data_IF_865322525165
#
_entry.id   IF_865322525165
#
_cell.length_a   1.000
_cell.length_b   1.000
_cell.length_c   1.000
_cell.angle_alpha   90.00
_cell.angle_beta   90.00
_cell.angle_gamma   90.00
#
_symmetry.space_group_name_H-M   'P 1'
#
loop_
_entity.id
_entity.type
_entity.pdbx_description
1 polymer ?
#
# COMPACT_ATOMS: atom_id res chain seq x y z
N UNK A 1 4.82 -16.06 -7.05
CA UNK A 1 3.77 -14.75 -6.96
C UNK A 1 4.75 -13.34 -7.79
N UNK A 2 5.78 -13.44 -7.50
CA UNK A 2 6.57 -12.16 -8.36
C UNK A 2 6.31 -11.74 -9.55
N UNK A 3 6.31 -13.03 -10.22
CA UNK A 3 5.59 -12.59 -11.71
C UNK A 3 4.21 -11.87 -12.08
N UNK A 4 3.32 -12.09 -10.91
CA UNK A 4 1.94 -11.61 -11.29
C UNK A 4 2.00 -10.26 -10.18
N UNK A 5 2.80 -9.66 -9.75
CA UNK A 5 3.30 -8.54 -8.97
C UNK A 5 3.75 -7.79 -9.89
N UNK A 6 5.07 -7.98 -10.69
CA UNK A 6 5.77 -7.36 -11.98
C UNK A 6 4.50 -7.01 -12.86
N UNK A 7 3.56 -7.54 -13.01
CA UNK A 7 2.61 -7.32 -14.25
C UNK A 7 1.31 -6.38 -14.01
N UNK A 8 1.42 -6.14 -12.52
CA UNK A 8 0.50 -5.44 -12.12
C UNK A 8 1.27 -3.79 -11.53
N UNK A 9 2.61 -3.90 -11.25
CA UNK A 9 3.19 -2.87 -11.52
C UNK A 9 3.57 -2.07 -12.94
N UNK A 10 3.60 -2.93 -13.83
CA UNK A 10 3.64 -2.40 -15.16
C UNK A 10 2.40 -2.08 -16.14
N UNK A 11 1.34 -2.52 -15.41
CA UNK A 11 -0.10 -2.37 -15.97
C UNK A 11 -0.60 -1.30 -14.95
N UNK A 12 -0.21 -0.97 -13.97
CA UNK A 12 -0.77 0.23 -13.16
C UNK A 12 0.32 1.65 -14.06
N UNK A 13 1.60 1.26 -13.82
CA UNK A 13 2.64 2.27 -14.48
C UNK A 13 2.07 2.65 -15.94
N UNK A 14 1.63 1.74 -16.70
CA UNK A 14 1.07 2.28 -17.87
C UNK A 14 -0.29 2.53 -18.13
N UNK A 15 -0.83 2.32 -16.71
CA UNK A 15 -2.34 3.00 -16.75
C UNK A 15 -2.43 4.84 -16.34
N UNK A 16 -1.35 5.01 -15.41
CA UNK A 16 -0.39 6.71 -15.55
C UNK A 16 -0.35 7.08 -16.14
N UNK A 17 0.93 6.70 -17.04
CA UNK A 17 1.24 7.25 -18.12
C UNK A 17 0.53 7.25 -19.63
N UNK A 18 -0.73 5.90 -19.43
CA UNK A 18 -1.84 6.07 -21.00
C UNK A 18 -2.89 7.17 -20.64
N UNK A 19 -2.80 7.92 -19.44
CA UNK A 19 -4.32 8.64 -19.33
C UNK A 19 -3.54 10.17 -19.82
N UNK A 20 -2.10 10.28 -19.97
CA UNK A 20 -1.44 11.53 -20.32
C UNK A 20 -1.01 11.13 -21.40
N UNK A 21 -0.21 10.13 -21.57
CA UNK A 21 0.63 10.04 -23.10
C UNK A 21 0.26 8.89 -23.82
N UNK A 22 -0.23 9.04 -25.13
CA UNK A 22 0.17 8.22 -25.81
C UNK A 22 -0.60 8.91 -27.18
N UNK A 23 -0.63 10.07 -27.59
CA UNK A 23 -0.81 10.20 -29.09
C UNK A 23 -0.68 9.02 -30.16
N UNK A 24 -2.16 8.72 -30.42
CA UNK A 24 -2.80 8.18 -31.34
C UNK A 24 -3.69 8.80 -32.32
N UNK A 25 -4.38 9.06 -33.81
CA UNK A 25 -4.54 9.60 -34.42
C UNK A 25 -6.24 9.62 -33.84
N UNK A 26 -6.84 9.23 -32.80
CA UNK A 26 -8.21 9.08 -32.13
C UNK A 26 -8.12 8.65 -30.83
N UNK A 27 -7.42 10.54 -30.14
CA UNK A 27 -7.66 10.65 -28.57
C UNK A 27 -9.01 10.68 -28.62
N UNK A 28 -10.44 10.18 -27.96
CA UNK A 28 -11.64 10.83 -27.92
C UNK A 28 -11.31 11.17 -26.50
N UNK A 29 -11.98 12.41 -25.98
CA UNK A 29 -12.19 13.25 -25.07
C UNK A 29 -13.02 12.22 -24.22
N UNK A 30 -12.69 12.01 -23.14
CA UNK A 30 -13.47 11.23 -21.68
C UNK A 30 -13.81 12.28 -21.02
N UNK A 31 -15.20 11.69 -20.44
CA UNK A 31 -16.39 12.81 -19.47
C UNK A 31 -15.24 12.68 -18.10
N UNK A 32 -16.12 13.90 -17.75
CA UNK A 32 -15.07 14.37 -16.28
C UNK A 32 -15.65 13.21 -15.37
N UNK A 33 -16.90 12.61 -15.48
CA UNK A 33 -17.53 11.82 -14.33
C UNK A 33 -16.47 10.30 -14.60
N UNK A 34 -16.03 10.22 -15.58
CA UNK A 34 -15.46 9.09 -15.93
C UNK A 34 -13.81 8.82 -15.49
N UNK A 35 -13.24 10.37 -15.59
CA UNK A 35 -11.87 10.21 -15.73
C UNK A 35 -11.93 10.67 -13.69
N UNK A 36 -12.75 11.50 -12.87
CA UNK A 36 -12.77 11.24 -11.47
C UNK A 36 -12.57 9.69 -11.07
N UNK A 37 -13.60 9.33 -11.74
CA UNK A 37 -13.79 7.82 -10.84
C UNK A 37 -12.28 6.78 -11.30
N UNK A 38 -11.50 6.88 -12.42
CA UNK A 38 -10.71 5.96 -12.82
C UNK A 38 -9.28 6.71 -12.06
N UNK A 39 -9.41 7.91 -11.33
CA UNK A 39 -8.52 8.74 -11.25
C UNK A 39 -8.51 8.18 -9.63
N UNK A 40 -9.69 8.01 -8.76
CA UNK A 40 -9.75 7.52 -7.40
C UNK A 40 -9.88 5.94 -7.72
N UNK A 41 -9.59 5.34 -8.45
CA UNK A 41 -9.27 3.87 -8.14
C UNK A 41 -7.94 3.52 -8.54
N UNK A 42 -7.43 4.21 -9.23
CA UNK A 42 -5.69 3.94 -9.69
C UNK A 42 -5.09 4.74 -8.53
N UNK A 43 -5.27 5.80 -7.51
CA UNK A 43 -5.16 6.19 -6.54
C UNK A 43 -4.73 5.41 -5.74
N UNK A 44 -5.99 4.68 -5.38
CA UNK A 44 -6.50 3.21 -4.38
C UNK A 44 -5.43 2.10 -5.01
N UNK A 45 -5.28 1.87 -5.68
CA UNK A 45 -4.21 1.26 -6.61
C UNK A 45 -3.06 1.37 -6.09
N UNK A 46 -2.52 2.71 -6.14
CA UNK A 46 -1.01 3.10 -5.77
C UNK A 46 -0.89 3.12 -4.60
N UNK A 47 -1.92 3.41 -3.51
CA UNK A 47 -2.02 3.68 -2.09
C UNK A 47 -1.78 2.26 -1.42
N UNK A 48 -2.58 1.03 -1.84
CA UNK A 48 -2.73 0.10 -1.07
C UNK A 48 -0.61 -0.94 -1.89
N UNK A 49 -0.63 -0.32 -2.54
CA UNK A 49 0.96 -0.62 -3.18
C UNK A 49 2.32 -0.38 -1.76
N UNK A 50 1.74 1.24 -1.93
CA UNK A 50 2.53 1.98 -0.99
C UNK A 50 2.78 1.37 0.44
N UNK A 51 1.20 0.55 0.90
CA UNK A 51 0.96 0.50 2.05
C UNK A 51 1.79 -0.88 2.56
N UNK A 52 2.09 -1.75 1.34
CA UNK A 52 2.82 -3.08 0.93
C UNK A 52 4.33 -2.75 1.25
N UNK A 53 4.39 -1.81 0.79
CA UNK A 53 5.88 -1.63 0.74
C UNK A 53 6.33 -0.95 1.87
N UNK A 54 5.79 -0.12 2.50
CA UNK A 54 6.29 0.30 3.64
C UNK A 54 5.99 -0.57 4.84
N UNK A 55 4.96 -1.84 5.03
CA UNK A 55 5.11 -3.19 5.59
C UNK A 55 6.61 -3.65 5.82
N UNK A 56 6.95 -3.77 4.66
CA UNK A 56 7.95 -4.94 4.10
C UNK A 56 9.28 -3.90 4.41
N UNK A 57 9.25 -2.24 5.11
CA UNK A 57 10.20 -1.69 5.32
C UNK A 57 10.48 -1.13 7.20
N UNK A 58 9.24 -1.34 7.14
CA UNK A 58 8.70 -1.45 8.57
C UNK A 58 9.38 -2.84 9.17
N UNK A 59 9.41 -3.73 8.85
CA UNK A 59 9.83 -5.45 9.36
C UNK A 59 11.00 -5.41 9.47
N UNK A 60 11.79 -4.48 8.53
CA UNK A 60 13.47 -4.37 8.49
C UNK A 60 13.59 -3.34 8.88
N UNK A 61 13.31 -2.22 9.44
CA UNK A 61 13.48 -1.43 10.39
C UNK A 61 13.40 -2.08 12.03
N UNK A 62 12.30 -2.93 12.22
CA UNK A 62 12.31 -4.00 13.57
C UNK A 62 13.88 -4.58 13.92
N UNK A 63 14.36 -5.47 12.76
CA UNK A 63 15.08 -6.07 12.42
C UNK A 63 16.68 -5.16 12.93
N UNK A 64 16.88 -4.05 12.21
CA UNK A 64 17.71 -3.30 11.98
C UNK A 64 17.75 -2.57 13.63
N UNK A 65 16.66 -2.18 14.30
CA UNK A 65 16.35 -1.85 15.21
C UNK A 65 17.18 -2.68 16.49
N UNK A 66 17.06 -4.08 16.76
CA UNK A 66 17.45 -5.33 17.55
C UNK A 66 18.45 -5.40 17.26
N UNK A 67 19.34 -5.03 15.69
CA UNK A 67 20.63 -5.45 15.64
C UNK A 67 21.61 -4.11 16.47
N UNK A 68 20.56 -3.49 16.16
CA UNK A 68 21.52 -2.05 16.76
C UNK A 68 21.36 -1.97 18.53
N UNK A 69 20.52 -2.57 18.96
CA UNK A 69 20.16 -2.71 20.51
C UNK A 69 21.21 -3.96 20.86
N UNK A 70 21.39 -4.55 20.48
CA UNK A 70 22.17 -5.58 20.54
C UNK A 70 23.89 -5.14 20.87
N UNK A 71 24.03 -5.08 19.64
CA UNK A 71 25.22 -3.90 19.15
C UNK A 71 25.84 -2.68 20.45
N UNK A 72 25.15 -2.34 21.25
CA UNK A 72 25.16 -1.36 22.04
C UNK A 72 25.91 -1.92 23.19
N UNK A 73 24.68 -2.95 23.72
CA UNK A 73 24.85 -3.71 24.72
C UNK A 73 26.03 -4.48 24.57
N UNK A 74 26.72 -5.18 23.72
CA UNK A 74 27.88 -6.06 23.23
C UNK A 74 28.76 -5.07 23.89
N UNK A 75 29.02 -3.78 23.33
CA UNK A 75 30.26 -2.72 23.50
C UNK A 75 30.42 -2.44 24.42
N UNK A 76 29.16 -1.75 25.58
CA UNK A 76 28.82 -1.82 26.99
C UNK A 76 29.73 -3.02 27.58
N UNK A 77 29.24 -4.00 27.56
CA UNK A 77 29.83 -5.20 27.88
C UNK A 77 31.57 -5.34 28.22
N UNK A 78 31.68 -5.49 26.79
CA UNK A 78 33.05 -5.11 26.64
C UNK A 78 34.26 -3.96 27.83
N UNK A 79 33.90 -2.69 28.46
CA UNK A 79 34.08 -2.15 28.85
C UNK A 79 34.29 -2.53 30.14
N UNK A 80 34.32 -3.29 30.91
CA UNK A 80 34.64 -4.28 31.96
C UNK A 80 35.63 -5.15 31.83
N UNK A 81 36.44 -5.43 32.33
CA UNK A 81 37.82 -6.35 32.11
C UNK A 81 37.21 -7.28 33.71
N UNK A 82 38.16 -8.68 33.33
CA UNK A 82 38.34 -9.75 34.19
C UNK A 82 38.49 -9.39 35.57
N UNK A 83 38.10 -9.38 36.71
CA UNK A 83 38.32 -8.98 38.14
C UNK A 83 37.96 -7.61 38.68
N UNK A 84 36.66 -7.02 37.79
CA UNK A 84 36.06 -5.42 37.93
C UNK A 84 34.84 -6.20 39.25
N UNK A 85 34.79 -4.89 39.51
CA UNK A 85 33.49 -4.98 40.69
C UNK A 85 32.58 -5.87 40.08
N UNK A 86 32.08 -5.57 39.38
CA UNK A 86 30.91 -5.58 38.03
C UNK A 86 31.08 -6.31 36.82
N UNK A 87 31.96 -7.43 36.73
CA UNK A 87 32.57 -8.21 35.25
C UNK A 87 31.09 -8.83 35.20
N UNK A 88 31.04 -9.61 36.05
CA UNK A 88 30.29 -10.70 36.08
C UNK A 88 28.73 -10.90 36.08
N UNK A 89 28.56 -9.35 36.55
CA UNK A 89 27.02 -8.63 36.40
C UNK A 89 26.96 -8.52 34.86
N UNK A 90 27.93 -7.52 34.53
CA UNK A 90 28.17 -6.85 33.28
C UNK A 90 27.71 -8.48 31.95
N UNK A 91 28.39 -9.50 32.54
CA UNK A 91 28.66 -10.46 31.44
C UNK A 91 27.25 -10.87 31.67
N UNK A 92 26.76 -11.21 32.67
CA UNK A 92 25.14 -11.62 32.71
C UNK A 92 24.20 -10.90 32.14
N UNK A 93 23.60 -9.53 31.75
CA UNK A 93 23.54 -8.99 31.74
C UNK A 93 23.81 -9.05 30.46
N UNK A 94 24.98 -8.77 29.33
CA UNK A 94 25.14 -8.94 27.98
C UNK A 94 24.45 -10.40 27.61
N UNK A 95 24.49 -11.80 28.38
CA UNK A 95 24.33 -12.60 28.23
C UNK A 95 22.50 -12.81 28.19
N UNK A 96 22.10 -12.04 28.92
CA UNK A 96 20.35 -11.88 29.14
C UNK A 96 20.36 -10.87 27.57
N UNK A 97 20.74 -9.77 27.27
CA UNK A 97 20.93 -8.99 26.35
C UNK A 97 20.68 -10.21 24.95
N UNK A 98 21.87 -11.00 24.90
CA UNK A 98 21.77 -11.76 23.44
C UNK A 98 20.73 -12.88 23.29
N UNK A 99 19.87 -13.03 24.85
CA UNK A 99 19.06 -13.38 24.53
C UNK A 99 17.88 -12.62 24.02
N UNK A 100 17.36 -11.59 24.51
CA UNK A 100 16.19 -10.40 24.09
C UNK A 100 16.64 -10.38 22.46
N UNK A 101 18.04 -10.35 22.07
CA UNK A 101 18.17 -10.08 20.98
C UNK A 101 17.91 -11.08 19.77
N UNK A 102 17.76 -12.64 20.83
CA UNK A 102 17.37 -13.44 19.32
C UNK A 102 15.67 -13.60 19.60
N UNK A 103 15.62 -13.48 20.56
CA UNK A 103 13.67 -13.20 20.58
C UNK A 103 13.35 -12.30 19.79
N UNK A 104 13.74 -10.88 19.98
CA UNK A 104 13.63 -9.45 19.36
C UNK A 104 13.55 -9.83 17.95
N UNK A 105 14.84 -10.89 17.24
CA UNK A 105 14.90 -11.33 15.86
C UNK A 105 13.78 -12.17 15.91
N UNK A 106 13.46 -12.94 16.23
CA UNK A 106 12.44 -14.17 16.74
C UNK A 106 11.12 -13.24 16.65
N UNK A 107 10.98 -12.65 17.32
CA UNK A 107 9.73 -11.53 16.94
C UNK A 107 9.53 -11.14 15.88
N UNK A 108 10.41 -10.26 15.56
CA UNK A 108 10.45 -9.69 14.27
C UNK A 108 10.47 -10.58 12.81
N UNK A 109 10.68 -11.53 13.10
CA UNK A 109 10.61 -12.83 11.85
C UNK A 109 9.50 -13.10 12.23
N UNK A 110 8.34 -13.80 13.09
CA UNK A 110 6.92 -13.94 13.59
C UNK A 110 6.32 -12.51 13.00
N UNK A 111 6.85 -11.52 13.39
CA UNK A 111 5.95 -10.45 13.71
C UNK A 111 5.98 -10.13 12.01
N UNK A 112 6.92 -9.85 10.72
CA UNK A 112 6.81 -9.81 9.86
C UNK A 112 6.03 -11.42 9.11
N UNK A 113 6.18 -12.60 9.61
CA UNK A 113 5.01 -13.38 8.88
C UNK A 113 4.06 -12.89 9.20
N UNK A 114 3.40 -12.45 10.95
CA UNK A 114 2.17 -12.24 10.82
C UNK A 114 1.54 -10.80 9.98
N UNK A 115 2.30 -9.77 10.22
CA UNK A 115 2.12 -8.85 9.05
C UNK A 115 1.70 -9.06 7.92
N UNK A 116 2.84 -9.58 7.26
CA UNK A 116 2.39 -10.38 5.96
C UNK A 116 0.94 -10.90 5.57
N UNK A 117 0.62 -12.24 6.15
CA UNK A 117 -0.23 -12.80 6.47
C UNK A 117 -1.74 -12.28 6.70
N UNK A 118 -1.34 -11.09 7.53
CA UNK A 118 -2.93 -10.65 7.87
C UNK A 118 -3.05 -9.52 7.33
N UNK A 119 -2.11 -8.74 6.99
CA UNK A 119 -2.48 -7.48 6.19
C UNK A 119 -2.38 -7.61 5.14
N UNK A 120 -1.05 -8.44 4.18
CA UNK A 120 -1.08 -8.76 3.16
C UNK A 120 -2.45 -9.57 2.25
N UNK A 121 -2.98 -10.30 3.31
CA UNK A 121 -4.05 -10.92 2.66
C UNK A 121 -5.27 -10.11 2.79
N UNK A 122 -5.60 -9.19 3.59
CA UNK A 122 -6.41 -8.22 3.71
C UNK A 122 -5.90 -7.19 2.20
N UNK A 123 -5.35 -7.26 1.99
CA UNK A 123 -4.78 -5.59 0.90
C UNK A 123 -5.24 -6.21 -0.80
N UNK A 124 -4.33 -7.53 -0.41
CA UNK A 124 -4.37 -8.52 -1.93
C UNK A 124 -5.89 -8.88 -2.73
N UNK A 125 -6.89 -8.94 -1.74
CA UNK A 125 -8.38 -8.83 -2.47
C UNK A 125 -8.61 -7.99 -3.00
N UNK A 126 -8.40 -6.51 -2.40
CA UNK A 126 -8.69 -4.89 -2.72
C UNK A 126 -7.72 -4.89 -4.15
N UNK A 127 -6.74 -5.66 -4.28
CA UNK A 127 -5.74 -4.88 -5.20
C UNK A 127 -6.14 -6.24 -6.57
N UNK A 128 -6.72 -7.06 -6.11
CA UNK A 128 -7.60 -8.09 -7.48
C UNK A 128 -9.07 -7.11 -7.89
N UNK A 129 -9.50 -6.95 -7.01
CA UNK A 129 -10.65 -5.97 -7.08
C UNK A 129 -10.42 -4.93 -8.46
N UNK A 130 -9.42 -3.91 -7.54
CA UNK A 130 -9.28 -2.75 -8.38
C UNK A 130 -8.49 -3.11 -10.34
N UNK A 131 -7.96 -4.72 -9.77
CA UNK A 131 -7.58 -4.92 -11.41
C UNK A 131 -8.71 -5.68 -12.33
N UNK A 132 -9.67 -5.92 -11.68
CA UNK A 132 -10.67 -6.69 -12.37
C UNK A 132 -11.42 -4.93 -12.67
N UNK A 133 -11.49 -3.45 -11.94
CA UNK A 133 -12.16 -2.59 -12.46
C UNK A 133 -11.42 -1.73 -13.81
N UNK A 134 -10.25 -2.25 -13.30
CA UNK A 134 -9.24 -1.44 -14.81
C UNK A 134 -9.15 -2.48 -15.91
N UNK A 135 -9.53 -3.58 -16.15
CA UNK A 135 -9.76 -4.70 -17.14
C UNK A 135 -10.97 -4.09 -17.65
N UNK A 136 -12.33 -3.68 -16.56
CA UNK A 136 -13.17 -3.26 -17.14
C UNK A 136 -13.57 -1.90 -17.82
N UNK A 137 -12.68 -1.11 -17.51
CA UNK A 137 -12.27 0.48 -17.94
C UNK A 137 -11.74 0.25 -19.52
N UNK A 138 -10.44 -0.88 -19.13
CA UNK A 138 -9.64 -1.12 -20.63
C UNK A 138 -11.09 -1.69 -21.73
N UNK A 139 -11.76 -2.21 -21.40
CA UNK A 139 -12.47 -2.72 -22.30
C UNK A 139 -13.81 -1.70 -22.89
N UNK A 140 -13.99 -0.90 -21.81
CA UNK A 140 -14.78 0.67 -21.98
C UNK A 140 -14.26 1.46 -22.93
N UNK A 141 -13.19 1.95 -22.78
CA UNK A 141 -11.97 2.46 -23.53
C UNK A 141 -12.31 1.88 -25.07
N UNK A 142 -12.07 0.85 -25.14
CA UNK A 142 -12.00 0.18 -26.62
C UNK A 142 -13.30 0.25 -26.92
N UNK A 143 -14.01 -0.21 -26.45
CA UNK A 143 -16.19 0.38 -27.01
C UNK A 143 -16.16 1.71 -27.31
N UNK A 144 -15.44 2.64 -26.38
CA UNK A 144 -15.88 4.00 -27.14
C UNK A 144 -15.35 4.24 -28.22
N UNK A 145 -14.16 3.83 -28.27
CA UNK A 145 -12.86 4.23 -29.78
C UNK A 145 -13.69 3.39 -30.81
N UNK A 146 -14.25 2.25 -30.65
CA UNK A 146 -15.17 1.64 -31.39
C UNK A 146 -16.17 3.07 -32.35
N UNK A 147 -16.89 3.45 -30.89
CA UNK A 147 -18.25 4.00 -30.75
C UNK A 147 -17.53 5.33 -32.01
N UNK A 148 -16.56 6.11 -31.65
CA UNK A 148 -16.20 7.43 -32.19
C UNK A 148 -16.37 7.20 -33.39
N UNK A 149 -15.09 6.03 -33.74
CA UNK A 149 -14.76 5.98 -35.22
C UNK A 149 -15.86 5.85 -36.05
N UNK A 150 -17.17 4.88 -35.37
CA UNK A 150 -18.10 4.49 -36.14
C UNK A 150 -19.20 5.26 -36.76
N UNK A 151 -19.37 6.55 -35.60
CA UNK A 151 -19.43 8.05 -35.92
C UNK A 151 -19.11 8.42 -36.76
N UNK A 152 -17.68 9.03 -36.40
CA UNK A 152 -16.93 9.69 -37.65
C UNK A 152 -16.93 9.10 -39.01
N UNK A 153 -17.20 7.88 -39.16
CA UNK A 153 -17.51 7.09 -40.74
C UNK A 153 -18.95 7.22 -41.19
N UNK A 154 -19.95 7.29 -40.03
CA UNK A 154 -21.51 8.14 -40.48
C UNK A 154 -21.60 9.42 -40.81
N UNK A 155 -20.70 10.16 -40.15
CA UNK A 155 -20.62 11.87 -40.59
C UNK A 155 -20.27 11.75 -41.84
N UNK A 156 -19.05 11.22 -41.90
CA UNK A 156 -18.40 10.87 -43.52
C UNK A 156 -19.20 10.64 -44.91
N UNK A 157 -20.18 9.29 -44.46
CA UNK A 157 -20.62 8.92 -45.59
C UNK A 157 -22.39 9.98 -45.91
N UNK A 158 -22.91 10.84 -44.56
CA UNK A 158 -23.49 11.75 -44.73
C UNK A 158 -23.76 12.73 -45.81
N UNK A 159 -22.04 13.46 -45.58
CA UNK A 159 -21.29 14.52 -46.05
C UNK A 159 -21.20 14.16 -47.33
N UNK A 160 -20.96 12.68 -47.81
CA UNK A 160 -20.81 12.68 -49.42
C UNK A 160 -21.78 12.02 -49.77
N UNK A 161 -22.82 12.63 -49.59
CA UNK A 161 -24.25 11.57 -49.55
C UNK A 161 -24.47 9.81 -50.27
N UNK A 162 -23.56 9.48 -49.62
CA UNK A 162 -23.57 7.87 -49.68
C UNK A 162 -25.09 7.41 -49.31
N UNK A 163 -26.04 7.49 -49.79
CA UNK A 163 -27.23 6.75 -49.15
C UNK A 163 -27.20 5.58 -49.04
N UNK A 164 -27.11 5.29 -49.89
CA UNK A 164 -26.86 3.22 -50.18
C UNK A 164 -26.29 2.71 -48.86
N UNK A 165 -25.03 3.31 -48.22
CA UNK A 165 -24.29 3.19 -46.98
C UNK A 165 -25.04 3.26 -45.41
N UNK A 166 -25.99 4.50 -45.52
CA UNK A 166 -25.94 4.57 -44.45
C UNK A 166 -26.71 3.72 -43.38
N UNK A 167 -27.76 3.09 -43.91
CA UNK A 167 -28.70 1.92 -42.94
C UNK A 167 -27.60 1.43 -42.05
N UNK A 168 -27.03 0.73 -43.12
CA UNK A 168 -25.80 -0.37 -42.66
C UNK A 168 -24.76 0.61 -41.59
N UNK A 169 -24.21 1.85 -41.72
CA UNK A 169 -24.21 2.34 -40.91
C UNK A 169 -24.29 3.11 -39.32
N UNK A 170 -25.46 2.87 -39.62
CA UNK A 170 -26.48 3.50 -38.65
C UNK A 170 -26.47 2.37 -37.80
N UNK A 171 -26.65 1.55 -38.37
CA UNK A 171 -26.76 -0.24 -37.61
C UNK A 171 -25.77 -0.54 -36.75
N UNK A 172 -24.25 -0.21 -37.18
CA UNK A 172 -23.30 -0.48 -36.71
C UNK A 172 -23.03 0.63 -35.63
N UNK A 173 -23.09 2.43 -35.48
CA UNK A 173 -23.09 2.70 -34.79
C UNK A 173 -24.17 2.31 -33.40
N UNK A 174 -25.62 1.85 -33.90
CA UNK A 174 -26.06 1.72 -33.02
C UNK A 174 -25.56 0.39 -32.12
N UNK A 175 -24.91 -0.27 -32.72
CA UNK A 175 -23.96 -1.69 -32.14
C UNK A 175 -23.34 -1.38 -31.20
N UNK A 176 -22.19 -0.48 -31.71
CA UNK A 176 -21.11 -0.09 -30.78
C UNK A 176 -21.56 0.77 -29.17
N UNK A 177 -23.01 1.90 -30.11
CA UNK A 177 -23.32 2.45 -28.65
C UNK A 177 -23.65 1.95 -27.19
N UNK A 178 -24.65 0.37 -27.78
CA UNK A 178 -25.26 -0.37 -26.57
C UNK A 178 -23.79 -1.19 -26.50
N UNK A 179 -22.78 -1.71 -26.86
CA UNK A 179 -21.31 -1.91 -26.39
C UNK A 179 -20.82 -1.12 -25.35
N UNK A 180 -20.77 0.06 -25.71
CA UNK A 180 -20.55 1.64 -24.88
C UNK A 180 -21.09 1.85 -23.51
N UNK A 181 -22.10 1.77 -23.45
CA UNK A 181 -23.36 2.22 -22.72
C UNK A 181 -23.33 0.85 -21.38
N UNK A 182 -23.09 0.06 -22.35
CA UNK A 182 -22.93 -1.34 -21.68
C UNK A 182 -21.70 -1.62 -20.47
N UNK A 183 -20.52 -1.40 -21.39
CA UNK A 183 -19.32 -1.52 -20.33
C UNK A 183 -19.07 -0.15 -19.76
N UNK A 184 -19.92 0.78 -19.89
CA UNK A 184 -19.57 2.29 -19.10
C UNK A 184 -20.65 1.74 -17.69
N UNK A 185 -21.55 1.54 -18.01
CA UNK A 185 -22.29 1.00 -16.66
C UNK A 185 -21.58 -0.03 -15.51
N UNK A 186 -20.88 -1.14 -16.02
CA UNK A 186 -20.37 -2.00 -15.86
C UNK A 186 -19.27 -1.46 -15.24
N UNK A 187 -18.43 -0.44 -15.53
CA UNK A 187 -17.68 0.08 -14.92
C UNK A 187 -18.05 0.97 -14.05
N UNK A 188 -18.74 1.87 -14.19
CA UNK A 188 -19.30 3.32 -12.73
C UNK A 188 -19.80 2.18 -11.61
N UNK A 189 -21.00 0.90 -12.11
CA UNK A 189 -21.22 0.14 -10.94
C UNK A 189 -20.18 -0.93 -9.93
N UNK A 190 -19.09 -1.37 -11.20
CA UNK A 190 -17.99 -1.94 -10.24
C UNK A 190 -16.83 -0.54 -9.42
N UNK A 191 -16.61 0.63 -9.99
CA UNK A 191 -16.24 1.66 -9.08
C UNK A 191 -16.56 2.02 -7.83
N UNK A 192 -18.21 2.49 -7.94
CA UNK A 192 -18.96 2.69 -7.42
C UNK A 192 -18.95 1.83 -6.29
N UNK A 193 -19.29 0.56 -6.60
CA UNK A 193 -19.37 -0.43 -5.38
C UNK A 193 -17.66 -0.56 -4.76
N UNK A 194 -16.65 -0.69 -5.19
CA UNK A 194 -15.77 -0.21 -4.57
C UNK A 194 -15.20 0.80 -4.04
N UNK A 195 -15.61 1.82 -4.19
CA UNK A 195 -15.20 3.11 -3.63
C UNK A 195 -16.47 3.11 -1.91
N UNK A 196 -17.43 2.51 -2.42
CA UNK A 196 -18.06 2.78 -0.91
C UNK A 196 -17.71 1.42 0.21
N UNK A 197 -17.27 0.58 -0.56
CA UNK A 197 -16.90 -0.80 0.60
C UNK A 197 -15.39 -0.89 0.76
N UNK A 198 -14.66 0.15 0.39
CA UNK A 198 -12.99 0.08 0.52
C UNK A 198 -12.72 0.69 2.04
N UNK A 199 -13.63 2.08 2.45
CA UNK A 199 -13.04 2.49 3.26
C UNK A 199 -13.03 1.78 5.00
N UNK A 200 -14.21 0.97 5.32
CA UNK A 200 -14.09 -0.10 6.22
C UNK A 200 -12.77 -1.24 6.44
N UNK A 201 -12.63 -1.34 4.92
CA UNK A 201 -11.46 -2.54 4.46
C UNK A 201 -10.12 -1.50 5.04
N UNK A 202 -10.15 -0.77 4.87
CA UNK A 202 -8.71 0.27 5.24
C UNK A 202 -8.83 0.37 6.22
N UNK A 203 -9.66 0.90 7.30
CA UNK A 203 -10.16 0.88 8.39
C UNK A 203 -9.39 -0.30 9.48
N UNK A 204 -9.71 -1.67 8.66
CA UNK A 204 -9.54 -2.89 10.00
C UNK A 204 -8.03 -2.97 9.04
N UNK A 205 -7.59 -2.76 7.66
CA UNK A 205 -5.98 -2.86 7.51
C UNK A 205 -5.18 -1.95 8.51
N UNK A 206 -5.74 -0.67 8.99
CA UNK A 206 -4.96 0.29 9.29
C UNK A 206 -4.93 -0.24 11.53
N UNK A 207 -6.47 -0.72 11.70
CA UNK A 207 -6.65 -1.37 13.11
C UNK A 207 -5.34 -2.36 13.13
N UNK A 208 -5.56 -3.54 12.60
CA UNK A 208 -4.62 -4.91 12.43
C UNK A 208 -3.68 -4.00 12.50
N UNK A 209 -2.71 -2.95 11.32
CA UNK A 209 -2.08 -2.89 11.73
C UNK A 209 -0.74 -2.18 12.99
N UNK A 210 -1.44 -1.36 13.69
CA UNK A 210 -1.71 -0.99 14.73
C UNK A 210 -1.63 -1.68 15.92
N UNK A 211 -2.55 -2.63 16.19
CA UNK A 211 -2.57 -3.90 17.27
C UNK A 211 -1.13 -4.50 17.26
N UNK A 212 -1.19 -4.93 15.97
CA UNK A 212 0.30 -5.89 16.03
C UNK A 212 1.81 -4.48 16.27
N UNK A 213 1.64 -3.66 16.21
CA UNK A 213 2.67 -2.72 16.58
C UNK A 213 2.56 -2.52 18.46
N UNK A 214 1.41 -2.30 18.50
CA UNK A 214 1.17 -2.20 19.97
C UNK A 214 1.76 -3.39 20.76
N UNK A 215 1.37 -4.93 20.00
CA UNK A 215 1.68 -6.01 20.74
C UNK A 215 3.60 -6.10 20.52
N UNK A 216 4.37 -5.82 19.67
CA UNK A 216 5.75 -5.84 19.24
C UNK A 216 6.07 -5.18 20.60
N UNK A 217 5.84 -3.78 20.63
CA UNK A 217 6.21 -3.03 22.20
C UNK A 217 5.74 -3.30 23.29
N UNK A 218 4.85 -4.03 23.43
CA UNK A 218 4.48 -4.87 24.87
C UNK A 218 5.37 -6.05 25.14
N UNK A 219 5.62 -7.13 24.34
CA UNK A 219 6.33 -7.99 24.20
C UNK A 219 7.81 -7.77 24.46
N UNK A 220 8.22 -6.79 23.63
CA UNK A 220 9.57 -6.17 23.81
C UNK A 220 10.00 -5.73 25.37
N UNK A 221 9.03 -4.99 25.72
CA UNK A 221 9.20 -4.95 27.29
C UNK A 221 9.05 -5.72 28.10
N UNK A 222 7.94 -6.73 27.88
CA UNK A 222 7.89 -8.07 28.75
C UNK A 222 9.32 -8.70 28.92
N UNK A 223 9.81 -8.99 27.99
CA UNK A 223 11.43 -10.09 27.42
C UNK A 223 12.06 -9.13 28.69
N UNK A 224 12.45 -7.92 28.24
CA UNK A 224 13.50 -7.23 29.08
C UNK A 224 13.66 -7.27 30.61
N UNK A 225 12.37 -7.34 31.30
CA UNK A 225 12.04 -7.34 32.40
C UNK A 225 12.11 -8.96 32.48
N UNK A 226 11.47 -9.90 32.08
CA UNK A 226 12.17 -11.44 32.60
C UNK A 226 13.11 -12.06 32.36
N UNK A 227 13.98 -11.79 31.41
CA UNK A 227 15.04 -11.70 30.95
C UNK A 227 16.60 -11.19 31.60
N UNK A 228 16.69 -10.17 32.01
CA UNK A 228 17.43 -9.54 32.59
C UNK A 228 17.40 -9.37 33.81
N UNK A 229 18.34 -10.55 34.77
CA UNK A 229 18.74 -10.53 36.27
C UNK A 229 18.65 -8.69 36.62
N UNK A 230 18.19 -8.94 37.72
CA UNK A 230 18.02 -7.29 38.34
C UNK A 230 18.08 -6.29 37.63
N UNK A 231 17.25 -5.98 36.42
CA UNK A 231 16.47 -5.42 35.66
C UNK A 231 15.71 -4.27 36.85
N UNK A 232 15.82 -3.12 37.15
CA UNK A 232 14.90 -2.99 38.05
C UNK A 232 14.40 -1.45 37.62
N UNK A 233 13.57 -2.01 36.36
CA UNK A 233 13.33 -0.50 35.47
C UNK A 233 12.82 0.98 36.10
N UNK A 234 12.02 0.72 37.13
CA UNK A 234 11.13 1.71 37.68
C UNK A 234 12.39 2.32 38.86
N UNK A 235 13.25 1.93 39.42
CA UNK A 235 14.08 2.27 40.30
C UNK A 235 15.32 2.77 39.28
N UNK A 236 15.37 2.70 38.20
CA UNK A 236 16.35 3.12 37.38
C UNK A 236 15.78 4.55 36.80
N UNK A 237 14.55 4.17 36.13
CA UNK A 237 13.97 5.42 35.56
C UNK A 237 13.99 6.60 36.68
N UNK A 238 13.50 6.26 37.84
CA UNK A 238 13.08 7.22 38.88
C UNK A 238 15.14 8.19 39.05
N UNK A 239 15.84 7.63 38.90
CA UNK A 239 17.01 7.87 38.78
C UNK A 239 17.51 8.68 37.94
N UNK A 240 17.23 8.80 36.65
CA UNK A 240 17.62 9.18 35.36
C UNK A 240 16.59 10.12 34.94
N UNK A 241 17.13 11.01 33.70
CA UNK A 241 16.21 12.33 33.03
C UNK A 241 15.49 11.42 32.50
N UNK A 242 14.14 11.39 32.76
CA UNK A 242 13.48 10.85 31.53
C UNK A 242 13.16 11.62 30.50
N UNK A 243 12.83 10.89 28.98
CA UNK A 243 12.84 11.70 27.94
C UNK A 243 11.16 11.46 27.84
N UNK A 244 10.72 12.77 28.47
CA UNK A 244 9.41 13.23 28.57
C UNK A 244 8.82 13.61 26.87
N UNK A 245 8.78 12.89 25.89
CA UNK A 245 7.87 13.93 25.03
C UNK A 245 6.63 13.54 25.11
N UNK A 246 7.13 15.92 24.83
CA UNK A 246 5.48 16.55 24.84
C UNK A 246 4.32 16.32 23.87
N UNK A 247 3.38 15.58 23.84
CA UNK A 247 2.62 15.67 22.44
C UNK A 247 2.70 16.45 21.44
N UNK A 248 3.76 16.56 20.66
CA UNK A 248 3.38 17.27 19.37
C UNK A 248 1.96 17.02 19.16
N UNK A 249 1.14 18.22 18.71
CA UNK A 249 0.19 18.20 17.42
C UNK A 249 0.88 18.78 15.92
N UNK A 250 0.09 17.62 15.49
CA UNK A 250 1.13 17.96 13.74
C UNK A 250 0.03 19.06 13.41
N UNK A 251 1.37 19.89 12.98
CA UNK A 251 1.52 21.34 12.08
C UNK A 251 0.67 20.60 10.72
N UNK A 252 -0.98 21.03 10.30
CA UNK A 252 -1.62 21.56 9.73
C UNK A 252 -1.02 21.76 7.89
N UNK A 253 -0.03 22.42 8.36
CA UNK A 253 0.36 23.62 7.57
C UNK A 253 1.84 22.70 6.48
N UNK A 254 2.02 21.45 6.46
CA UNK A 254 2.87 20.81 5.55
C UNK A 254 2.37 20.02 4.64
N UNK A 255 0.75 19.64 4.58
CA UNK A 255 0.21 19.46 3.79
C UNK A 255 -0.27 20.10 2.15
N UNK A 256 0.19 21.41 2.29
CA UNK A 256 -0.40 22.16 1.10
C UNK A 256 0.88 22.86 0.64
N UNK A 257 1.91 21.90 0.88
CA UNK A 257 3.18 22.64 0.28
C UNK A 257 3.89 21.46 -0.96
N UNK A 258 3.04 20.61 -1.16
CA UNK A 258 3.31 19.30 -1.93
C UNK A 258 2.44 19.04 -3.06
N UNK A 259 1.74 20.24 -3.46
CA UNK A 259 0.42 19.84 -4.82
C UNK A 259 1.21 20.88 -6.05
#
# INVERSE_FOLDING_TARGET
>A
MQRRWEKIKQKVTLGINAVQEKVGPSSIQEDESYLNLINQINDAGEKLNEIQKCVSEFTKSIEGYSNAQYGISFRISKLFKSGDKDYESSQATYKAQESLYLNGKSLSESFAELLNDQLVKEIVPLQEQLQKINDIADQRRKDHILLANSQKDLEKAKAKGKIKRLSRLQEIVATHQAKYTKSDNDFKQAANEYLSAAPSKYTAIFEAFQTYVAEFYEEGRKQALESIPNFKYDEIKAQRPSITIVPQVPNEEEEEKKE
#
